data_IF_321530137997
#
_entry.id   IF_321530137997
#
_cell.length_a   1.000
_cell.length_b   1.000
_cell.length_c   1.000
_cell.angle_alpha   90.00
_cell.angle_beta   90.00
_cell.angle_gamma   90.00
#
_symmetry.space_group_name_H-M   'P 1'
#
loop_
_entity.id
_entity.type
_entity.pdbx_description
1 polymer ?
#
# COMPACT_ATOMS: atom_id res chain seq x y z
N UNK A 1 5.95 14.99 7.81
CA UNK A 1 5.62 14.24 7.25
C UNK A 1 7.01 12.82 6.88
N UNK A 2 6.57 11.50 7.57
CA UNK A 2 7.72 10.49 7.34
C UNK A 2 8.03 10.46 6.19
N UNK A 3 9.45 10.00 5.46
CA UNK A 3 9.22 9.92 4.06
C UNK A 3 8.85 8.31 3.42
N UNK A 4 8.85 7.61 4.43
CA UNK A 4 8.70 6.15 4.07
C UNK A 4 6.95 6.39 4.09
N UNK A 5 6.05 7.32 4.63
CA UNK A 5 4.60 7.95 4.35
C UNK A 5 4.25 8.38 3.31
N UNK A 6 5.42 8.60 2.24
CA UNK A 6 4.99 9.71 1.74
C UNK A 6 5.55 9.43 0.10
N UNK A 7 6.65 7.70 0.15
CA UNK A 7 7.32 7.45 -1.14
C UNK A 7 6.56 5.97 -1.56
N UNK A 8 6.72 5.69 -3.02
CA UNK A 8 6.98 4.31 -3.39
C UNK A 8 8.50 3.95 -3.10
N UNK A 9 8.99 3.28 -2.54
CA UNK A 9 10.13 2.79 -2.14
C UNK A 9 10.99 2.34 -3.68
N UNK A 10 10.57 1.38 -4.60
CA UNK A 10 10.04 1.04 -5.50
C UNK A 10 9.19 0.50 -6.48
N UNK A 11 9.42 0.75 -7.75
CA UNK A 11 8.52 -0.01 -8.75
C UNK A 11 9.40 -0.23 -9.64
N UNK A 12 9.17 -2.05 -10.16
CA UNK A 12 9.87 -2.88 -10.89
C UNK A 12 9.71 -2.47 -12.32
N UNK A 13 10.59 -2.54 -13.24
CA UNK A 13 10.70 -2.28 -14.64
C UNK A 13 8.65 -2.45 -15.37
N UNK A 14 8.68 -2.07 -16.42
CA UNK A 14 7.46 -2.20 -16.76
C UNK A 14 6.03 -2.74 -15.46
N UNK A 15 5.99 -2.77 -14.72
CA UNK A 15 4.79 -2.26 -13.05
C UNK A 15 4.03 -0.85 -13.05
N UNK A 16 3.20 -1.29 -13.03
CA UNK A 16 2.77 -0.11 -12.51
C UNK A 16 2.40 -0.20 -10.92
N UNK A 17 1.71 0.82 -9.96
CA UNK A 17 1.52 0.71 -9.06
C UNK A 17 0.27 2.14 -8.58
N UNK A 18 -0.66 1.86 -7.74
CA UNK A 18 -1.39 3.06 -7.46
C UNK A 18 -0.81 2.93 -5.75
N UNK A 19 0.02 4.35 -6.01
CA UNK A 19 0.27 5.05 -4.35
C UNK A 19 -1.31 5.71 -3.84
N UNK A 20 -1.43 5.59 -2.65
CA UNK A 20 -2.54 6.58 -2.09
C UNK A 20 -1.64 7.61 -0.93
N UNK A 21 -1.67 8.94 -1.01
CA UNK A 21 -1.76 9.61 0.33
C UNK A 21 -3.02 10.02 0.90
N UNK A 22 -3.29 9.20 1.46
CA UNK A 22 -4.52 9.77 2.73
C UNK A 22 -4.43 10.24 3.55
N UNK A 23 -3.45 11.31 3.95
CA UNK A 23 -2.92 12.66 4.62
C UNK A 23 -3.55 13.74 4.19
N UNK A 24 -4.72 13.49 3.77
CA UNK A 24 -5.70 14.95 2.77
C UNK A 24 -6.54 15.06 3.87
N UNK A 25 -6.15 16.69 4.29
CA UNK A 25 -7.47 17.38 4.57
C UNK A 25 -8.78 17.12 3.96
N UNK A 26 -9.98 16.82 4.69
CA UNK A 26 -11.29 16.42 3.57
C UNK A 26 -12.21 17.91 2.80
N UNK A 27 -10.92 18.70 3.24
CA UNK A 27 -11.82 19.63 3.12
C UNK A 27 -11.54 20.52 2.09
N UNK A 28 -12.20 21.17 0.58
CA UNK A 28 -11.87 21.39 -0.68
C UNK A 28 -11.47 20.68 -1.53
N UNK A 29 -11.32 20.63 -3.15
CA UNK A 29 -11.97 19.91 -4.13
C UNK A 29 -9.90 19.99 -4.47
N UNK A 30 -9.50 18.76 -4.57
CA UNK A 30 -8.33 18.54 -4.93
C UNK A 30 -7.97 18.99 -6.57
N UNK A 31 -7.33 19.89 -6.57
CA UNK A 31 -6.95 20.47 -7.87
C UNK A 31 -5.37 20.15 -8.72
N UNK A 32 -4.71 19.69 -7.95
CA UNK A 32 -3.48 19.04 -8.55
C UNK A 32 -2.54 18.05 -7.40
N UNK A 33 -1.93 17.16 -8.20
CA UNK A 33 -0.49 16.22 -7.55
C UNK A 33 0.24 16.44 -8.37
N UNK A 34 1.92 16.95 -7.50
CA UNK A 34 2.75 16.59 -7.83
C UNK A 34 3.46 15.63 -7.24
N UNK A 35 4.27 15.02 -8.33
CA UNK A 35 4.99 13.45 -7.74
C UNK A 35 6.23 13.76 -8.78
N UNK A 36 7.41 13.58 -7.72
CA UNK A 36 9.10 13.05 -8.61
C UNK A 36 9.49 12.14 -8.43
N UNK A 37 9.71 11.21 -9.48
CA UNK A 37 10.06 10.16 -9.52
C UNK A 37 11.98 10.38 -9.42
N UNK A 38 12.20 9.41 -8.06
CA UNK A 38 13.57 9.57 -8.10
C UNK A 38 14.33 8.51 -8.53
N UNK A 39 15.79 8.65 -8.87
CA UNK A 39 16.49 7.65 -9.09
C UNK A 39 16.87 7.52 -7.88
N UNK A 40 17.62 6.05 -7.13
CA UNK A 40 18.25 5.56 -6.52
C UNK A 40 19.93 5.96 -6.92
N UNK A 41 20.49 6.54 -5.91
CA UNK A 41 21.62 6.24 -5.95
C UNK A 41 22.34 5.19 -5.53
N UNK A 42 21.60 4.04 -5.35
CA UNK A 42 22.15 2.77 -5.23
C UNK A 42 21.90 2.13 -6.56
N UNK A 43 22.98 1.37 -6.93
CA UNK A 43 22.35 0.16 -8.02
C UNK A 43 21.46 -0.95 -7.43
N UNK A 44 19.63 -0.65 -8.49
CA UNK A 44 19.52 -1.95 -8.36
C UNK A 44 19.40 -3.02 -8.09
N UNK A 45 19.02 -4.06 -7.41
CA UNK A 45 19.00 -5.33 -6.49
C UNK A 45 19.11 -6.25 -7.45
N UNK A 46 19.98 -7.53 -7.61
CA UNK A 46 19.69 -7.69 -9.06
C UNK A 46 17.98 -9.04 -9.06
N UNK A 47 17.67 -9.04 -7.90
CA UNK A 47 16.48 -9.64 -7.44
C UNK A 47 15.67 -8.48 -6.29
N UNK A 48 13.96 -7.84 -6.84
CA UNK A 48 13.51 -7.35 -5.68
C UNK A 48 12.71 -8.46 -5.14
N UNK A 49 12.62 -7.97 -3.15
CA UNK A 49 12.10 -8.46 -2.14
C UNK A 49 11.06 -8.98 -2.23
N UNK A 50 10.16 -9.82 -2.49
CA UNK A 50 9.05 -10.79 -2.85
C UNK A 50 8.19 -10.53 -1.86
N UNK A 51 6.41 -9.54 -1.65
CA UNK A 51 5.96 -9.81 -0.61
C UNK A 51 4.45 -9.91 -1.40
N UNK A 52 3.93 -10.98 -0.74
CA UNK A 52 2.42 -11.75 -1.21
C UNK A 52 1.46 -11.12 -0.30
N UNK A 53 0.66 -10.67 -0.62
CA UNK A 53 -0.59 -9.90 -0.23
C UNK A 53 -1.76 -10.76 -0.74
N UNK A 54 -2.34 -11.13 0.67
CA UNK A 54 -3.09 -11.84 0.66
C UNK A 54 -4.23 -11.30 0.49
N UNK A 55 -5.67 -11.98 -0.04
CA UNK A 55 -7.07 -11.89 -0.77
C UNK A 55 -7.83 -10.84 0.44
N UNK A 56 -7.67 -9.87 0.28
CA UNK A 56 -9.04 -8.77 1.59
C UNK A 56 -9.98 -9.86 1.24
N UNK A 57 -10.70 -9.49 2.78
CA UNK A 57 -12.15 -9.52 3.31
C UNK A 57 -12.19 -7.99 3.77
N UNK A 58 -13.65 -7.40 3.47
CA UNK A 58 -14.64 -6.31 3.64
C UNK A 58 -14.67 -6.40 5.12
N UNK A 59 -14.38 -5.74 6.12
CA UNK A 59 -14.93 -5.64 7.24
C UNK A 59 -15.27 -4.23 7.90
N UNK A 60 -16.30 -4.32 8.66
CA UNK A 60 -16.85 -2.92 9.22
C UNK A 60 -16.74 -3.13 10.78
N UNK A 61 -16.01 -1.59 10.50
CA UNK A 61 -16.06 -1.42 12.25
C UNK A 61 -16.79 0.02 12.03
N UNK A 62 -17.48 -0.18 13.58
CA UNK A 62 -18.65 0.24 13.92
C UNK A 62 -18.19 2.03 14.20
N UNK A 63 -16.16 2.18 14.48
CA UNK A 63 -16.54 3.60 14.80
C UNK A 63 -15.14 4.09 13.49
N UNK A 64 -14.78 3.47 12.66
CA UNK A 64 -13.76 3.69 11.72
C UNK A 64 -14.25 3.61 10.21
N UNK A 65 -15.63 2.71 10.11
CA UNK A 65 -16.32 2.60 8.97
C UNK A 65 -15.14 1.38 8.43
N UNK A 66 -15.49 0.97 7.07
CA UNK A 66 -15.30 0.21 6.31
C UNK A 66 -13.75 0.13 6.14
N UNK A 67 -12.60 -1.40 6.27
CA UNK A 67 -11.79 -1.27 6.35
C UNK A 67 -11.35 -3.05 5.01
N UNK A 68 -10.47 -3.13 4.96
CA UNK A 68 -9.78 -4.21 4.33
C UNK A 68 -8.84 -4.81 5.38
N UNK A 69 -9.18 -6.23 5.50
CA UNK A 69 -8.60 -6.91 6.53
C UNK A 69 -7.54 -8.02 5.39
N UNK A 70 -6.97 -8.63 6.17
CA UNK A 70 -6.09 -9.90 5.67
C UNK A 70 -4.86 -10.10 5.93
N UNK A 71 -3.92 -10.95 4.76
CA UNK A 71 -2.69 -11.41 5.57
C UNK A 71 -1.55 -11.12 4.58
N UNK A 72 -0.30 -10.45 5.13
CA UNK A 72 1.07 -10.21 4.23
C UNK A 72 2.07 -11.13 4.88
N UNK A 73 2.84 -11.65 3.61
CA UNK A 73 3.71 -12.48 4.22
C UNK A 73 5.30 -12.47 3.34
N UNK A 74 5.81 -11.93 3.99
CA UNK A 74 7.90 -11.70 3.35
C UNK A 74 8.03 -13.07 2.78
N UNK A 75 8.18 -13.20 1.75
CA UNK A 75 9.31 -14.18 1.21
C UNK A 75 10.43 -14.20 0.68
N UNK A 76 10.83 -13.10 1.26
CA UNK A 76 12.28 -12.51 0.99
C UNK A 76 12.72 -13.30 2.25
N UNK A 77 14.45 -12.99 1.77
CA UNK A 77 15.36 -13.55 2.70
C UNK A 77 15.88 -12.45 3.96
N UNK A 78 15.49 -10.81 3.50
CA UNK A 78 15.17 -9.42 4.09
C UNK A 78 13.95 -9.47 5.36
N UNK A 79 14.29 -8.68 6.45
CA UNK A 79 13.15 -8.21 7.34
C UNK A 79 13.33 -6.85 6.54
N UNK A 80 11.76 -6.85 6.28
CA UNK A 80 10.82 -5.27 5.97
C UNK A 80 10.74 -4.32 7.55
N UNK A 81 10.63 -3.56 6.84
CA UNK A 81 10.29 -2.01 8.34
C UNK A 81 9.31 -1.03 7.64
N UNK A 82 8.13 -0.67 8.45
CA UNK A 82 7.49 0.42 7.85
C UNK A 82 6.93 0.11 6.82
N UNK A 83 6.50 -1.49 6.39
CA UNK A 83 5.87 -1.91 5.19
C UNK A 83 4.66 -0.99 4.93
N UNK A 84 4.53 -0.29 3.85
CA UNK A 84 3.25 0.27 3.64
C UNK A 84 2.57 -0.20 2.49
N UNK A 85 1.00 -0.18 2.94
CA UNK A 85 0.31 -0.99 2.21
C UNK A 85 -1.02 0.17 1.23
N UNK A 86 -1.17 -0.10 0.07
CA UNK A 86 -1.98 1.05 -0.53
C UNK A 86 -2.60 0.27 -1.28
N UNK A 87 -4.10 0.07 -0.65
CA UNK A 87 -5.57 -0.51 -1.26
C UNK A 87 -6.44 0.53 -1.76
N UNK A 88 -6.70 0.46 -3.14
CA UNK A 88 -7.80 0.78 -4.08
C UNK A 88 -9.21 0.11 -4.37
N UNK A 89 -10.12 0.62 -3.71
CA UNK A 89 -11.78 -0.28 -4.41
C UNK A 89 -12.22 0.71 -5.96
N UNK A 90 -11.84 -0.37 -6.56
CA UNK A 90 -12.64 0.41 -8.05
C UNK A 90 -14.15 -0.41 -8.69
N UNK A 91 -14.67 0.26 -9.01
CA UNK A 91 -15.75 -0.10 -10.06
C UNK A 91 -15.94 0.13 -11.31
N UNK A 92 -15.57 -0.54 -12.25
CA UNK A 92 -15.10 -0.73 -13.37
C UNK A 92 -13.65 0.36 -13.15
N UNK A 93 -13.80 1.69 -13.83
CA UNK A 93 -12.37 2.47 -14.21
C UNK A 93 -12.42 3.45 -13.06
N UNK A 94 -13.64 3.85 -12.61
CA UNK A 94 -13.77 4.65 -11.13
C UNK A 94 -13.01 4.06 -9.81
N UNK A 95 -12.06 4.70 -9.19
CA UNK A 95 -11.69 4.52 -8.13
C UNK A 95 -12.70 5.28 -7.00
N UNK A 96 -13.46 4.39 -6.22
CA UNK A 96 -14.95 4.77 -5.17
C UNK A 96 -14.44 4.56 -3.98
N UNK A 97 -13.11 4.25 -3.38
CA UNK A 97 -12.67 4.59 -2.34
C UNK A 97 -10.97 3.88 -2.06
N UNK A 98 -10.32 4.46 -1.11
CA UNK A 98 -8.80 4.15 -1.22
C UNK A 98 -8.37 4.27 0.19
N UNK A 99 -7.10 3.72 0.20
CA UNK A 99 -6.48 3.59 1.84
C UNK A 99 -5.07 3.01 2.11
N UNK A 100 -5.00 3.72 3.23
CA UNK A 100 -3.08 3.09 3.42
C UNK A 100 -3.52 1.87 4.62
N UNK A 101 -2.47 1.30 4.58
CA UNK A 101 -1.79 0.93 6.15
C UNK A 101 -0.32 0.46 6.67
N UNK A 102 0.34 -0.12 7.22
CA UNK A 102 1.28 -0.12 7.74
C UNK A 102 1.83 -1.49 8.57
N UNK A 103 2.73 -2.29 8.20
CA UNK A 103 3.43 -3.21 9.04
C UNK A 103 4.43 -2.91 9.69
N UNK A 104 5.02 -2.31 10.73
CA UNK A 104 5.89 -1.58 11.18
C UNK A 104 7.21 -2.73 11.05
N UNK A 105 7.00 -3.97 11.12
CA UNK A 105 8.02 -5.16 10.97
C UNK A 105 7.66 -6.65 10.13
N UNK A 106 8.64 -7.04 9.40
CA UNK A 106 7.84 -7.94 8.47
C UNK A 106 9.21 -9.40 8.55
N UNK A 107 9.67 -9.77 9.64
CA UNK A 107 10.20 -10.55 9.55
C UNK A 107 10.48 -11.87 8.05
N UNK A 108 11.50 -12.29 7.80
CA UNK A 108 11.70 -13.42 6.53
C UNK A 108 10.82 -14.21 6.76
N UNK A 109 10.34 -14.71 5.83
CA UNK A 109 9.49 -16.11 5.72
C UNK A 109 8.32 -15.81 6.65
N UNK A 110 8.09 -14.87 7.28
CA UNK A 110 6.55 -14.42 8.37
C UNK A 110 5.78 -13.63 7.62
N UNK A 111 4.23 -14.05 8.43
CA UNK A 111 2.93 -13.45 8.13
C UNK A 111 3.06 -12.62 8.93
N UNK A 112 2.15 -11.41 8.45
CA UNK A 112 1.52 -10.59 9.50
C UNK A 112 -0.23 -10.18 8.96
N UNK A 113 -0.92 -9.88 9.95
CA UNK A 113 -2.11 -9.74 9.60
C UNK A 113 -1.65 -8.03 9.46
N UNK A 114 -2.65 -7.29 8.37
CA UNK A 114 -3.27 -6.19 8.19
C UNK A 114 -4.17 -5.62 8.13
N UNK A 115 -4.89 -4.07 8.27
CA UNK A 115 -5.53 -3.87 8.33
C UNK A 115 -5.98 -2.13 7.66
N UNK A 116 -6.53 -1.90 6.47
CA UNK A 116 -6.23 -0.82 5.71
C UNK A 116 -8.12 -0.50 5.84
N UNK A 117 -7.76 1.45 6.63
CA UNK A 117 -9.12 1.55 6.68
C UNK A 117 -9.39 2.78 5.17
N UNK A 118 -10.42 2.49 4.47
CA UNK A 118 -10.93 2.87 3.70
C UNK A 118 -11.34 4.70 3.53
N UNK A 119 -11.11 5.54 2.93
CA UNK A 119 -11.40 7.14 2.44
C UNK A 119 -12.61 6.57 1.29
N UNK A 120 -13.85 6.33 1.45
CA UNK A 120 -14.88 6.48 0.41
C UNK A 120 -15.61 5.28 0.35
N UNK A 121 -16.54 4.94 -0.25
CA UNK A 121 -17.24 3.35 -0.24
C UNK A 121 -16.82 2.28 -0.66
N UNK A 122 -16.06 1.45 -0.52
CA UNK A 122 -15.37 0.11 -1.26
C UNK A 122 -16.48 -0.73 -1.61
N UNK A 123 -17.99 -0.67 -1.54
CA UNK A 123 -18.96 -2.10 -1.26
C UNK A 123 -19.09 -1.97 -2.81
N UNK A 124 -18.76 -3.60 -3.09
CA UNK A 124 -19.03 -4.09 -4.25
C UNK A 124 -18.23 -3.42 -5.37
N UNK A 125 -16.70 -3.13 -4.85
CA UNK A 125 -15.86 -2.73 -5.97
C UNK A 125 -14.83 -4.09 -5.65
N UNK A 126 -14.13 -4.03 -6.52
CA UNK A 126 -12.69 -4.91 -6.54
C UNK A 126 -11.77 -3.72 -5.64
N UNK A 127 -10.88 -4.65 -4.97
CA UNK A 127 -10.01 -4.39 -3.94
C UNK A 127 -8.69 -5.17 -4.16
N UNK A 128 -7.89 -3.76 -4.52
CA UNK A 128 -6.52 -3.99 -5.26
C UNK A 128 -5.55 -3.60 -3.62
N UNK A 129 -4.70 -4.65 -3.69
CA UNK A 129 -3.34 -4.34 -2.64
C UNK A 129 -2.20 -4.29 -3.08
N UNK A 130 -1.46 -3.11 -2.62
CA UNK A 130 0.06 -3.15 -3.05
C UNK A 130 0.91 -2.83 -1.77
N UNK A 131 1.65 -3.54 -1.96
CA UNK A 131 3.08 -3.46 -0.62
C UNK A 131 4.19 -3.80 -1.09
N UNK A 132 4.97 -2.56 -1.63
CA UNK A 132 5.97 -2.80 -2.26
C UNK A 132 7.46 -2.57 -1.14
N UNK A 133 7.89 -3.52 -1.39
CA UNK A 133 9.37 -4.01 -0.30
C UNK A 133 9.78 -2.80 0.28
N UNK A 134 9.82 -2.65 1.48
CA UNK A 134 10.85 -1.21 1.87
C UNK A 134 12.60 -1.52 2.03
N UNK A 135 12.68 -2.46 2.21
CA UNK A 135 14.52 -2.67 2.32
C UNK A 135 14.49 -3.86 1.30
N UNK A 136 15.80 -3.22 0.87
CA UNK A 136 16.29 -4.06 -1.02
C UNK A 136 17.66 -4.62 -1.22
N UNK A 137 17.76 -4.98 0.42
CA UNK A 137 19.09 -4.80 0.14
C UNK A 137 19.79 -5.62 1.85
#
# INVERSE_FOLDING_TARGET
LEPSLVGVPVLPAGASLTWVNDQVLGEGKAKSVKAKVGKDSGGAPAKLPRIDVGRPSLKRDPTSGLAAEGTITNRSDLLQRELTLFAVARKGRRVVAAGRGQVERLKAGKTARYQIFFIGNPSGARIEIAAPPTNLK
#
